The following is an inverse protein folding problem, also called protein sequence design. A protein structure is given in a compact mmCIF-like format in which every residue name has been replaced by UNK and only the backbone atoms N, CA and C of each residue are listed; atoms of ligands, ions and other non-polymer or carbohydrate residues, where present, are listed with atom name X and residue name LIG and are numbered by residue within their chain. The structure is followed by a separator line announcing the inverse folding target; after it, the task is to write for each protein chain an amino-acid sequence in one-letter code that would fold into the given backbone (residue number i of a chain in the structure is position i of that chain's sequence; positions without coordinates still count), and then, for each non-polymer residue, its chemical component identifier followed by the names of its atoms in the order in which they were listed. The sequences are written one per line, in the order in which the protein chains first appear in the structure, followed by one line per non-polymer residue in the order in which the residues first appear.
data_IF_533717890701
#
_entry.id   IF_533717890701
#
_cell.length_a   1.000
_cell.length_b   1.000
_cell.length_c   1.000
_cell.angle_alpha   90.00
_cell.angle_beta   90.00
_cell.angle_gamma   90.00
#
_symmetry.space_group_name_H-M   'P 1'
#
loop_
_entity.id
_entity.type
_entity.pdbx_description
1 polymer ?
#
# COMPACT_ATOMS: atom_id res chain seq x y z
N UNK A 1 6.34 -16.83 -67.69
CA UNK A 1 6.36 -16.53 -66.12
C UNK A 1 6.98 -15.69 -65.90
N UNK A 2 7.32 -15.06 -65.17
CA UNK A 2 8.97 -14.08 -65.33
C UNK A 2 9.65 -14.91 -63.67
N UNK A 3 10.81 -15.59 -64.07
CA UNK A 3 10.84 -16.51 -62.90
C UNK A 3 11.72 -15.65 -61.79
N UNK A 4 12.21 -14.29 -61.86
CA UNK A 4 12.46 -13.22 -61.16
C UNK A 4 11.02 -13.17 -60.19
N UNK A 5 10.11 -13.32 -60.44
CA UNK A 5 8.58 -12.45 -60.39
C UNK A 5 7.91 -14.12 -59.22
N UNK A 6 8.39 -14.95 -59.16
CA UNK A 6 8.27 -16.23 -58.08
C UNK A 6 9.36 -16.33 -56.82
N UNK A 7 10.97 -15.84 -57.80
CA UNK A 7 11.45 -15.48 -56.39
C UNK A 7 11.23 -14.59 -55.22
N UNK A 8 10.64 -13.72 -55.76
CA UNK A 8 10.41 -12.13 -55.14
C UNK A 8 9.04 -12.77 -54.41
N UNK A 9 8.21 -13.27 -54.73
CA UNK A 9 6.90 -13.92 -53.82
C UNK A 9 7.88 -14.87 -52.94
N UNK A 10 8.36 -15.66 -53.24
CA UNK A 10 8.54 -17.08 -52.22
C UNK A 10 9.90 -15.86 -50.95
N UNK A 11 10.59 -15.05 -51.42
CA UNK A 11 11.53 -14.24 -50.40
C UNK A 11 10.37 -13.64 -49.62
N UNK A 12 9.21 -13.01 -49.74
CA UNK A 12 8.33 -12.22 -49.18
C UNK A 12 7.57 -13.09 -48.94
N UNK A 13 7.58 -14.14 -49.13
CA UNK A 13 6.87 -15.64 -48.21
C UNK A 13 7.26 -15.82 -46.57
N UNK A 14 8.84 -15.89 -46.69
CA UNK A 14 9.53 -16.28 -46.01
C UNK A 14 9.96 -15.21 -44.69
N UNK A 15 10.01 -13.71 -45.24
CA UNK A 15 9.73 -13.06 -44.66
C UNK A 15 8.69 -12.72 -43.42
N UNK A 16 7.50 -13.10 -44.28
CA UNK A 16 6.51 -13.26 -43.07
C UNK A 16 6.41 -14.10 -42.38
N UNK A 17 6.79 -15.48 -42.77
CA UNK A 17 6.98 -16.62 -42.00
C UNK A 17 8.02 -16.21 -40.75
N UNK A 18 9.28 -15.68 -40.83
CA UNK A 18 9.75 -15.11 -39.59
C UNK A 18 9.17 -14.27 -39.04
N UNK A 19 8.39 -12.82 -39.55
CA UNK A 19 7.99 -12.29 -38.38
C UNK A 19 6.65 -12.57 -37.60
N UNK A 20 5.66 -13.94 -38.45
CA UNK A 20 4.80 -14.24 -37.45
C UNK A 20 5.79 -15.18 -36.56
N UNK A 21 6.86 -15.76 -37.05
CA UNK A 21 7.43 -17.28 -35.88
C UNK A 21 8.02 -15.98 -34.62
N UNK A 22 8.41 -15.04 -35.31
CA UNK A 22 9.25 -14.22 -34.07
C UNK A 22 7.72 -13.77 -32.92
N UNK A 23 6.85 -13.30 -33.95
CA UNK A 23 5.55 -12.97 -32.94
C UNK A 23 5.11 -13.79 -32.09
N UNK A 24 5.00 -15.44 -32.17
CA UNK A 24 4.90 -16.35 -31.76
C UNK A 24 5.53 -16.83 -30.74
N UNK A 25 7.03 -16.64 -30.79
CA UNK A 25 8.02 -16.87 -30.06
C UNK A 25 8.05 -15.84 -28.83
N UNK A 26 7.67 -14.18 -28.93
CA UNK A 26 7.74 -13.24 -28.09
C UNK A 26 6.46 -13.35 -27.25
N UNK A 27 5.38 -14.04 -27.65
CA UNK A 27 3.77 -14.44 -26.79
C UNK A 27 4.31 -15.60 -25.94
N UNK A 28 4.72 -16.67 -26.69
CA UNK A 28 4.99 -17.63 -25.58
C UNK A 28 6.30 -17.16 -24.84
N UNK A 29 7.01 -16.73 -24.79
CA UNK A 29 7.97 -16.00 -23.61
C UNK A 29 7.35 -15.26 -23.00
N UNK A 30 6.50 -14.36 -23.08
CA UNK A 30 5.76 -13.82 -22.29
C UNK A 30 4.82 -14.27 -21.47
N UNK A 31 3.93 -15.26 -21.97
CA UNK A 31 3.37 -16.01 -21.29
C UNK A 31 3.89 -17.34 -20.36
N UNK A 32 5.31 -17.87 -20.51
CA UNK A 32 6.28 -18.50 -19.55
C UNK A 32 7.04 -17.49 -18.75
N UNK A 33 6.72 -16.52 -19.21
CA UNK A 33 7.27 -15.84 -17.63
C UNK A 33 6.45 -15.06 -16.34
N UNK A 34 4.61 -14.68 -17.43
CA UNK A 34 3.57 -14.86 -16.58
C UNK A 34 3.73 -16.15 -15.66
N UNK A 35 3.87 -17.21 -16.41
CA UNK A 35 3.84 -18.55 -15.14
C UNK A 35 4.51 -18.61 -13.96
N UNK A 36 6.08 -17.76 -14.04
CA UNK A 36 6.56 -18.36 -13.23
C UNK A 36 6.86 -17.23 -12.18
N UNK A 37 6.48 -16.06 -12.84
CA UNK A 37 6.03 -14.63 -11.74
C UNK A 37 5.11 -15.28 -10.82
N UNK A 38 3.95 -16.22 -11.49
CA UNK A 38 2.65 -16.48 -10.56
C UNK A 38 3.24 -17.26 -10.04
N UNK A 39 3.87 -18.08 -9.59
CA UNK A 39 4.52 -19.94 -9.02
C UNK A 39 4.91 -18.95 -7.70
N UNK A 40 5.44 -17.63 -7.34
CA UNK A 40 6.03 -16.83 -6.08
C UNK A 40 5.65 -16.10 -5.61
N UNK A 41 4.54 -16.09 -6.05
CA UNK A 41 3.34 -14.80 -5.16
C UNK A 41 2.66 -15.73 -4.08
N UNK A 42 3.34 -14.99 -3.33
CA UNK A 42 2.29 -15.40 -1.84
C UNK A 42 1.71 -14.60 -0.94
N UNK A 43 1.67 -13.26 -1.53
CA UNK A 43 0.85 -12.01 -1.49
C UNK A 43 -0.63 -12.07 -2.09
N UNK A 44 -1.56 -11.84 -1.86
CA UNK A 44 -2.96 -11.49 -2.21
C UNK A 44 -3.07 -10.32 -2.89
N UNK A 45 -3.13 -10.59 -4.60
CA UNK A 45 -3.13 -9.48 -5.81
C UNK A 45 -4.39 -8.28 -5.52
N UNK A 46 -4.35 -8.03 -4.36
CA UNK A 46 -4.89 -6.60 -3.78
C UNK A 46 -4.41 -5.47 -3.87
N UNK A 47 -4.66 -4.14 -4.01
CA UNK A 47 -4.19 -2.85 -3.05
C UNK A 47 -5.19 -2.27 -2.81
N UNK A 48 -5.20 -1.78 -1.40
CA UNK A 48 -6.31 -1.37 -0.70
C UNK A 48 -5.67 0.10 -0.26
N UNK A 49 -6.36 1.24 -0.60
CA UNK A 49 -6.22 3.15 -0.32
C UNK A 49 -7.58 3.32 0.09
N UNK A 50 -7.48 4.50 0.88
CA UNK A 50 -8.40 4.92 1.93
C UNK A 50 -8.16 6.18 1.21
N UNK A 51 -9.63 7.28 1.59
CA UNK A 51 -9.73 8.62 1.62
C UNK A 51 -11.36 9.09 2.28
N UNK A 52 -11.11 9.92 3.00
CA UNK A 52 -12.79 10.10 3.46
C UNK A 52 -13.54 10.43 2.63
N UNK A 53 -13.53 10.43 1.87
CA UNK A 53 -14.63 10.28 0.38
C UNK A 53 -14.07 9.89 -0.94
N UNK A 54 -15.52 9.67 -1.81
CA UNK A 54 -15.37 9.18 -3.09
C UNK A 54 -14.95 9.98 -3.76
N UNK A 55 -14.86 11.36 -3.65
CA UNK A 55 -14.76 12.45 -4.97
C UNK A 55 -13.07 12.65 -4.27
N UNK A 56 -11.84 12.14 -5.24
CA UNK A 56 -10.95 12.84 -5.04
C UNK A 56 -10.71 13.77 -5.27
N UNK A 57 -9.22 14.86 -4.74
CA UNK A 57 -8.53 15.66 -5.48
C UNK A 57 -7.74 15.32 -6.86
N UNK A 58 -7.74 16.21 -7.65
CA UNK A 58 -7.44 16.36 -8.92
C UNK A 58 -5.84 15.34 -9.24
N UNK A 59 -4.78 15.45 -8.30
CA UNK A 59 -3.77 14.99 -8.33
C UNK A 59 -3.79 13.84 -7.95
N UNK A 60 -4.43 13.77 -6.84
CA UNK A 60 -5.17 12.09 -5.66
C UNK A 60 -5.16 11.73 -6.58
N UNK A 61 -6.40 11.89 -7.62
CA UNK A 61 -6.89 10.71 -8.89
C UNK A 61 -6.25 10.81 -9.79
N UNK A 62 -4.67 11.76 -10.07
CA UNK A 62 -4.44 11.05 -11.60
C UNK A 62 -3.01 10.38 -10.60
N UNK A 63 -2.62 10.71 -9.50
CA UNK A 63 -1.85 9.17 -8.80
C UNK A 63 -2.22 7.88 -8.42
N UNK A 64 -3.95 7.96 -8.69
CA UNK A 64 -4.44 6.68 -8.31
C UNK A 64 -4.61 6.03 -9.56
N UNK A 65 -4.82 6.52 -10.74
CA UNK A 65 -5.18 6.37 -12.02
C UNK A 65 -3.45 5.58 -12.79
N UNK A 66 -2.28 6.56 -12.37
CA UNK A 66 -1.28 5.93 -12.34
C UNK A 66 -0.89 4.76 -11.87
N UNK A 67 -1.28 4.63 -10.64
CA UNK A 67 -0.77 3.99 -9.51
C UNK A 67 -1.63 2.27 -10.69
N UNK A 68 -2.66 2.73 -11.01
CA UNK A 68 -3.66 1.14 -11.14
C UNK A 68 -3.18 0.88 -12.74
N UNK A 69 -3.05 1.80 -13.60
CA UNK A 69 -2.10 1.87 -14.57
C UNK A 69 -0.74 0.86 -14.73
N UNK A 70 -0.13 1.15 -13.64
CA UNK A 70 1.09 0.52 -13.83
C UNK A 70 0.97 -0.53 -12.78
N UNK A 71 0.20 -1.02 -12.14
CA UNK A 71 -0.01 -2.61 -11.69
C UNK A 71 -1.22 -2.91 -12.46
N UNK A 72 -1.49 -3.14 -13.15
CA UNK A 72 -2.60 -4.22 -13.72
C UNK A 72 -3.30 -5.47 -12.97
N UNK A 73 -1.75 -6.07 -12.87
CA UNK A 73 -1.99 -7.50 -12.09
C UNK A 73 -2.88 -7.82 -11.06
N UNK A 74 -2.70 -6.32 -10.45
CA UNK A 74 -3.70 -6.14 -8.82
C UNK A 74 -4.96 -5.70 -8.68
N UNK A 75 -6.09 -6.79 -8.48
CA UNK A 75 -7.19 -6.19 -8.15
C UNK A 75 -7.12 -4.30 -7.15
N UNK A 76 -7.42 -3.63 -7.37
CA UNK A 76 -7.88 -1.90 -7.05
C UNK A 76 -9.33 -2.06 -6.10
N UNK A 77 -8.94 -1.72 -4.99
CA UNK A 77 -9.71 -1.28 -3.82
C UNK A 77 -9.77 -0.05 -3.28
N UNK A 78 -10.66 0.89 -3.09
CA UNK A 78 -10.78 2.22 -2.53
C UNK A 78 -11.87 2.36 -1.73
N UNK A 79 -11.49 2.30 -0.50
CA UNK A 79 -12.82 2.72 0.27
C UNK A 79 -13.15 3.97 1.14
N UNK A 80 -14.27 4.73 1.10
CA UNK A 80 -14.51 5.94 1.70
C UNK A 80 -14.54 5.49 3.16
N UNK A 81 -14.75 6.56 4.11
CA UNK A 81 -14.74 6.78 5.75
C UNK A 81 -16.08 5.90 6.18
N UNK A 82 -17.39 5.93 5.19
CA UNK A 82 -18.31 4.75 5.47
C UNK A 82 -17.99 3.60 5.13
N UNK A 83 -17.43 3.07 3.82
CA UNK A 83 -16.91 1.90 3.44
C UNK A 83 -15.83 0.98 4.83
N UNK A 84 -14.88 2.15 5.13
CA UNK A 84 -14.06 1.47 5.88
C UNK A 84 -15.19 0.70 7.44
N UNK A 85 -16.32 1.80 7.32
CA UNK A 85 -16.35 1.80 9.19
C UNK A 85 -17.50 0.10 8.65
N UNK A 86 -18.35 0.04 7.97
CA UNK A 86 -19.36 -0.92 7.21
C UNK A 86 -18.05 -2.24 7.15
N UNK A 87 -17.19 -1.79 6.38
CA UNK A 87 -16.22 -3.58 6.36
C UNK A 87 -15.99 -3.52 7.67
N UNK A 88 -15.56 -3.31 8.80
CA UNK A 88 -14.97 -3.31 10.44
C UNK A 88 -16.47 -3.68 10.70
N UNK A 89 -17.68 -2.96 10.40
CA UNK A 89 -19.23 -3.52 11.11
C UNK A 89 -19.24 -5.30 10.77
N UNK A 90 -19.54 -5.51 9.68
CA UNK A 90 -19.04 -6.85 9.09
C UNK A 90 -18.43 -8.07 9.14
N UNK A 91 -17.31 -7.87 9.25
CA UNK A 91 -16.02 -8.70 9.50
C UNK A 91 -15.48 -8.96 10.60
N UNK A 92 -15.82 -7.92 12.18
CA UNK A 92 -15.67 -8.03 12.88
C UNK A 92 -16.25 -7.51 14.11
N UNK A 93 -16.25 -8.40 15.58
CA UNK A 93 -17.00 -7.74 16.97
C UNK A 93 -17.21 -6.45 17.02
N UNK A 94 -18.41 -6.42 18.07
CA UNK A 94 -18.59 -5.28 18.54
C UNK A 94 -17.46 -4.31 18.91
N UNK A 95 -16.12 -4.47 19.44
CA UNK A 95 -15.56 -3.98 20.36
C UNK A 95 -14.61 -3.22 19.12
N UNK A 96 -14.14 -3.74 18.19
CA UNK A 96 -13.27 -3.43 16.91
C UNK A 96 -14.25 -2.17 16.27
N UNK A 97 -15.53 -2.01 16.13
CA UNK A 97 -16.34 -1.57 15.55
C UNK A 97 -16.52 0.01 16.34
N UNK A 98 -16.92 -0.17 17.42
CA UNK A 98 -16.80 0.49 18.81
C UNK A 98 -15.45 1.38 18.55
N UNK A 99 -14.38 1.10 18.97
CA UNK A 99 -13.07 1.67 18.63
C UNK A 99 -13.04 2.24 17.53
N UNK A 100 -13.21 1.72 16.27
CA UNK A 100 -13.45 2.87 15.20
C UNK A 100 -14.42 3.98 15.63
N UNK A 101 -15.69 3.76 15.93
CA UNK A 101 -16.54 4.79 16.23
C UNK A 101 -16.25 6.04 17.20
N UNK A 102 -15.43 5.44 18.07
CA UNK A 102 -14.73 6.71 18.98
C UNK A 102 -13.74 6.94 18.48
N UNK A 103 -12.60 7.06 17.67
CA UNK A 103 -11.72 7.37 17.45
C UNK A 103 -12.24 8.66 16.75
N UNK A 104 -11.68 9.70 16.97
CA UNK A 104 -12.19 11.05 16.22
C UNK A 104 -10.94 11.40 15.02
N UNK A 105 -9.81 10.95 14.71
CA UNK A 105 -8.83 11.76 13.61
C UNK A 105 -8.71 10.22 12.94
N UNK A 106 -9.38 11.09 11.73
CA UNK A 106 -9.47 9.69 10.23
C UNK A 106 -8.54 9.48 10.26
N UNK A 107 -6.61 9.77 10.53
CA UNK A 107 -5.84 8.52 10.53
C UNK A 107 -5.85 7.51 11.50
N UNK A 108 -6.27 8.06 12.53
CA UNK A 108 -6.39 6.85 13.37
C UNK A 108 -7.31 5.96 13.11
N UNK A 109 -8.56 6.34 12.51
CA UNK A 109 -9.25 5.39 11.56
C UNK A 109 -9.10 4.29 10.75
N UNK A 110 -8.22 4.87 10.00
CA UNK A 110 -6.98 4.61 9.00
C UNK A 110 -6.49 3.53 8.97
N UNK A 111 -5.89 4.06 10.23
CA UNK A 111 -4.78 2.91 10.88
C UNK A 111 -5.47 1.73 11.15
N UNK A 112 -6.80 1.43 11.91
CA UNK A 112 -7.61 0.68 12.31
C UNK A 112 -7.94 -0.35 11.51
N UNK A 113 -8.42 0.38 10.09
CA UNK A 113 -9.16 -0.25 9.21
C UNK A 113 -8.05 -0.76 8.23
N UNK A 114 -6.83 -0.39 8.29
CA UNK A 114 -5.83 -1.15 7.24
C UNK A 114 -5.21 -2.23 7.79
N UNK A 115 -5.51 -2.23 9.07
CA UNK A 115 -4.89 -3.46 10.08
C UNK A 115 -6.09 -4.39 10.05
N UNK A 116 -7.30 -4.09 10.04
CA UNK A 116 -8.45 -4.84 9.66
C UNK A 116 -8.54 -5.95 8.13
N UNK A 117 -8.42 -4.70 7.25
CA UNK A 117 -8.64 -5.32 5.62
C UNK A 117 -7.34 -6.42 5.20
N UNK A 118 -6.27 -5.93 5.70
CA UNK A 118 -4.91 -6.46 5.29
C UNK A 118 -5.34 -8.33 6.35
N UNK A 119 -5.30 -7.94 7.70
CA UNK A 119 -5.74 -9.29 8.49
C UNK A 119 -6.64 -10.23 7.80
N UNK A 120 -7.89 -10.03 7.32
CA UNK A 120 -8.80 -10.64 7.00
C UNK A 120 -8.55 -11.25 5.58
N UNK A 121 -8.35 -9.99 4.57
CA UNK A 121 -8.15 -10.77 3.16
C UNK A 121 -6.42 -10.53 2.73
N UNK A 122 -5.39 -10.01 3.23
CA UNK A 122 -4.29 -9.82 2.90
C UNK A 122 -4.10 -8.78 2.21
N UNK A 123 -2.95 -9.04 0.99
CA UNK A 123 -2.32 -7.97 0.02
C UNK A 123 -1.85 -6.74 0.35
N UNK A 124 -1.73 -5.74 -0.43
CA UNK A 124 -1.14 -4.43 -0.50
C UNK A 124 -1.71 -3.47 0.12
N UNK A 125 -1.47 -2.66 1.61
CA UNK A 125 -2.10 -1.40 1.72
C UNK A 125 -1.41 -0.61 1.36
N UNK A 126 -1.52 0.32 0.48
CA UNK A 126 -0.61 1.81 0.21
C UNK A 126 -1.71 3.43 0.44
N UNK A 127 -0.55 3.60 1.18
CA UNK A 127 -1.44 4.84 1.44
C UNK A 127 -1.85 6.15 0.34
N UNK A 128 -3.05 6.71 0.28
CA UNK A 128 -3.04 7.27 -1.15
C UNK A 128 -2.26 8.13 -1.65
N UNK A 129 -1.27 8.86 -1.38
CA UNK A 129 -0.48 9.48 -1.71
C UNK A 129 0.80 9.00 -2.05
N UNK A 130 1.01 7.91 -2.23
CA UNK A 130 1.93 7.47 -2.70
C UNK A 130 2.09 6.92 -4.72
N UNK A 131 3.11 6.96 -4.99
CA UNK A 131 3.05 6.67 -6.60
C UNK A 131 4.41 5.88 -6.56
N UNK A 132 4.61 4.90 -7.38
CA UNK A 132 6.04 4.75 -8.36
C UNK A 132 6.94 5.39 -8.34
N UNK A 133 8.03 4.86 -7.88
CA UNK A 133 9.34 5.49 -8.78
C UNK A 133 10.13 4.50 -9.48
N UNK A 134 11.36 4.80 -10.65
CA UNK A 134 12.03 4.28 -11.16
C UNK A 134 11.31 2.88 -11.67
N UNK A 135 10.42 3.28 -12.16
CA UNK A 135 9.44 2.01 -13.23
C UNK A 135 9.19 0.30 -12.62
N UNK A 136 8.93 1.01 -10.61
CA UNK A 136 8.49 -0.35 -9.88
C UNK A 136 7.56 -0.45 -9.91
N UNK A 137 7.43 -1.63 -9.74
CA UNK A 137 6.52 -2.85 -10.17
C UNK A 137 5.74 -3.43 -8.49
N UNK A 138 4.68 -3.24 -7.92
CA UNK A 138 4.24 -3.70 -6.77
C UNK A 138 4.02 -5.21 -6.75
N UNK A 139 3.98 -5.37 -7.78
CA UNK A 139 4.39 -7.32 -8.12
C UNK A 139 5.83 -7.63 -7.06
N UNK A 140 7.08 -6.96 -7.46
CA UNK A 140 8.04 -7.11 -6.77
C UNK A 140 8.19 -7.06 -5.05
N UNK A 141 7.04 -7.05 -4.35
CA UNK A 141 6.61 -7.11 -3.19
C UNK A 141 5.66 -8.32 -2.96
N UNK A 142 5.35 -9.24 -3.71
CA UNK A 142 4.30 -10.37 -3.44
C UNK A 142 5.10 -11.72 -2.96
N UNK A 143 6.04 -12.00 -3.19
CA UNK A 143 7.21 -13.18 -2.55
C UNK A 143 6.92 -13.48 -0.93
N UNK A 144 7.24 -12.09 -0.23
CA UNK A 144 6.72 -12.58 1.35
C UNK A 144 6.14 -11.46 2.01
N UNK A 145 5.72 -11.36 2.81
CA UNK A 145 5.30 -10.03 3.73
C UNK A 145 6.51 -9.02 3.90
N UNK A 146 5.90 -7.93 3.85
CA UNK A 146 7.00 -6.63 4.06
C UNK A 146 6.17 -5.43 5.37
N UNK A 147 7.21 -5.03 5.80
CA UNK A 147 7.02 -4.11 6.84
C UNK A 147 8.18 -3.33 6.31
N UNK A 148 8.00 -1.16 6.89
CA UNK A 148 8.84 -0.81 6.28
C UNK A 148 8.98 -0.12 7.80
N UNK A 149 10.84 -0.14 8.20
CA UNK A 149 11.33 0.53 9.03
C UNK A 149 11.03 2.46 8.54
N UNK A 150 10.41 2.87 10.29
CA UNK A 150 10.12 4.17 9.71
C UNK A 150 11.34 4.84 10.23
N UNK A 151 11.25 6.59 9.82
CA UNK A 151 12.53 7.64 9.89
C UNK A 151 12.86 7.53 11.65
N UNK A 152 13.96 7.50 11.99
CA UNK A 152 13.57 7.83 13.76
C UNK A 152 13.40 9.25 14.34
N UNK A 153 12.15 9.19 14.39
CA UNK A 153 11.66 10.33 14.67
C UNK A 153 11.80 10.79 16.20
N UNK A 154 11.68 9.80 17.10
CA UNK A 154 11.85 9.71 18.71
C UNK A 154 12.89 8.36 19.12
N UNK A 155 12.71 8.45 20.50
CA UNK A 155 13.46 7.41 21.05
C UNK A 155 13.10 5.45 20.87
N UNK A 156 11.83 5.84 20.20
CA UNK A 156 11.98 4.22 19.58
C UNK A 156 11.42 4.11 17.97
N UNK A 157 12.25 3.53 17.47
CA UNK A 157 11.91 3.01 16.17
C UNK A 157 10.68 2.83 15.71
N UNK A 158 9.96 3.58 15.02
CA UNK A 158 8.96 2.89 14.51
C UNK A 158 8.20 1.97 13.32
N UNK A 159 7.44 1.40 12.77
CA UNK A 159 7.14 0.82 11.81
C UNK A 159 6.30 1.54 10.83
N UNK A 160 6.65 2.21 9.96
CA UNK A 160 5.91 3.17 9.05
C UNK A 160 4.76 2.03 8.15
N UNK A 161 3.37 2.37 8.23
CA UNK A 161 2.31 1.64 8.54
C UNK A 161 1.84 2.17 6.92
N UNK A 162 2.14 3.55 6.01
CA UNK A 162 1.57 4.06 4.86
C UNK A 162 2.03 2.65 3.83
N UNK A 163 2.93 1.48 3.83
CA UNK A 163 2.91 1.15 3.07
C UNK A 163 2.77 -0.59 4.13
N UNK A 164 2.17 -1.34 4.00
CA UNK A 164 1.97 -2.52 4.27
C UNK A 164 1.85 -3.82 3.46
N UNK A 165 2.45 -4.73 3.43
CA UNK A 165 2.12 -6.20 2.62
C UNK A 165 2.12 -7.30 3.86
N UNK A 166 0.86 -7.74 3.32
CA UNK A 166 1.11 -9.37 4.58
C UNK A 166 -0.24 -10.16 4.26
N UNK A 167 0.50 -11.61 3.93
CA UNK A 167 -0.51 -12.48 4.09
C UNK A 167 -2.16 -12.50 5.25
N UNK A 168 -3.39 -12.79 4.73
CA UNK A 168 -4.55 -13.13 5.57
C UNK A 168 -4.34 -13.61 6.68
N UNK A 169 -4.21 -12.91 7.89
CA UNK A 169 -4.43 -14.24 8.88
C UNK A 169 -2.81 -13.77 9.93
N UNK A 170 -2.05 -12.36 9.51
CA UNK A 170 -1.30 -12.14 10.56
C UNK A 170 -1.34 -11.79 11.19
N UNK A 171 -0.51 -12.30 12.37
CA UNK A 171 -0.50 -12.16 14.05
C UNK A 171 -0.22 -10.55 14.24
N UNK A 172 0.60 -9.97 13.65
CA UNK A 172 0.96 -8.39 14.19
C UNK A 172 -0.11 -7.46 13.49
N UNK A 173 -1.22 -7.37 12.65
CA UNK A 173 -1.88 -6.69 12.62
C UNK A 173 -3.38 -7.33 13.50
N UNK A 174 -3.43 -8.24 13.67
CA UNK A 174 -4.16 -8.83 14.79
C UNK A 174 -3.77 -7.92 16.23
N UNK A 175 -2.77 -8.44 16.85
CA UNK A 175 -1.90 -7.71 17.34
C UNK A 175 -1.95 -5.98 17.58
N UNK A 176 -2.28 -5.65 16.67
CA UNK A 176 -2.49 -4.08 16.88
C UNK A 176 -4.05 -3.76 16.55
N UNK A 177 -4.89 -4.49 15.97
CA UNK A 177 -6.35 -4.02 16.62
C UNK A 177 -6.61 -4.54 17.36
N UNK A 178 -6.22 -5.32 18.20
CA UNK A 178 -6.86 -5.73 19.83
C UNK A 178 -6.22 -4.62 21.01
N UNK A 179 -5.17 -4.04 20.35
CA UNK A 179 -3.87 -3.08 21.39
C UNK A 179 -4.97 -1.91 20.64
N UNK A 180 -5.52 -1.13 19.55
CA UNK A 180 -6.18 -0.23 19.58
C UNK A 180 -7.49 -0.16 20.11
N UNK A 181 -7.85 -1.48 20.16
CA UNK A 181 -9.34 -1.35 21.22
C UNK A 181 -9.26 -1.30 22.51
N UNK A 182 -8.09 -2.13 23.23
CA UNK A 182 -7.52 -1.70 24.44
C UNK A 182 -7.44 -0.12 25.21
N UNK A 183 -6.59 0.65 24.01
CA UNK A 183 -6.42 1.69 23.99
C UNK A 183 -7.27 3.04 23.74
N UNK A 184 -8.34 2.17 22.86
CA UNK A 184 -9.71 3.08 22.92
C UNK A 184 -10.67 2.99 24.49
N UNK A 185 -11.06 1.88 24.97
CA UNK A 185 -11.59 1.25 25.94
C UNK A 185 -10.73 2.24 27.20
N UNK A 186 -9.29 2.22 27.09
CA UNK A 186 -8.90 3.04 28.60
C UNK A 186 -8.71 4.00 28.22
N UNK A 187 -9.14 4.94 27.30
CA UNK A 187 -8.54 6.44 26.63
C UNK A 187 -7.53 6.87 26.61
N UNK A 188 -6.26 5.80 25.98
CA UNK A 188 -5.22 5.92 26.42
C UNK A 188 -4.63 6.59 25.31
N UNK A 189 -3.77 7.62 25.86
CA UNK A 189 -2.98 8.50 24.99
C UNK A 189 -1.31 8.28 24.27
N UNK A 190 -1.04 7.86 25.49
CA UNK A 190 0.34 7.30 25.34
C UNK A 190 1.15 9.39 26.16
N UNK A 191 2.59 8.33 25.34
CA UNK A 191 3.55 9.43 25.15
C UNK A 191 3.73 10.25 23.57
N UNK A 192 3.14 9.81 22.53
CA UNK A 192 3.67 10.35 22.02
C UNK A 192 1.98 9.99 20.79
N UNK A 193 1.62 10.86 20.25
CA UNK A 193 0.59 10.36 19.25
C UNK A 193 0.51 9.44 18.38
N UNK A 194 1.75 8.97 17.75
CA UNK A 194 2.02 7.69 16.92
C UNK A 194 1.63 6.16 17.42
N UNK A 195 1.63 6.40 19.36
CA UNK A 195 1.60 5.23 20.02
C UNK A 195 0.04 5.03 20.24
N UNK A 196 -1.04 5.84 19.72
CA UNK A 196 -2.50 5.55 19.77
C UNK A 196 -3.06 4.08 19.30
N UNK A 197 -2.17 4.37 17.48
CA UNK A 197 -2.51 3.28 16.49
C UNK A 197 -1.32 3.10 15.20
N UNK A 198 -0.36 4.38 15.51
CA UNK A 198 0.03 4.20 14.42
C UNK A 198 1.39 3.51 14.29
N UNK A 199 2.80 4.12 13.44
CA UNK A 199 3.66 3.38 13.68
C UNK A 199 4.94 3.14 14.89
N UNK A 200 4.47 3.41 15.92
CA UNK A 200 4.95 2.92 17.20
C UNK A 200 4.26 2.35 18.27
N UNK A 201 2.61 2.04 17.91
CA UNK A 201 2.03 0.70 18.49
C UNK A 201 2.64 -0.25 17.99
N UNK A 202 2.69 0.09 16.50
CA UNK A 202 2.97 -1.51 15.22
C UNK A 202 3.98 -1.81 15.94
N UNK A 203 5.07 -1.04 16.41
CA UNK A 203 6.76 -1.32 16.47
C UNK A 203 6.45 -1.90 18.03
N UNK A 204 6.01 -2.26 18.80
CA UNK A 204 5.50 -2.89 19.71
C UNK A 204 5.87 -4.71 19.97
N UNK A 205 5.39 -4.99 18.42
CA UNK A 205 4.75 -6.36 17.78
C UNK A 205 6.54 -6.44 17.43
N UNK A 206 7.30 -6.27 17.21
CA UNK A 206 8.70 -6.49 16.54
C UNK A 206 9.79 -6.10 17.56
N UNK A 207 11.05 -7.20 17.29
CA UNK A 207 12.13 -6.70 18.57
C UNK A 207 12.98 -5.99 17.27
N UNK A 208 13.65 -5.67 18.25
CA UNK A 208 15.13 -4.26 17.30
C UNK A 208 15.91 -5.22 16.17
N UNK A 209 16.30 -6.43 16.41
CA UNK A 209 16.36 -7.20 14.99
C UNK A 209 15.82 -7.19 14.08
N UNK A 210 14.51 -8.06 14.00
CA UNK A 210 13.65 -8.05 12.97
C UNK A 210 13.24 -6.36 12.17
N UNK A 211 13.27 -5.21 13.56
CA UNK A 211 13.39 -3.91 12.70
C UNK A 211 14.17 -3.42 11.66
N UNK A 212 15.30 -3.87 12.50
CA UNK A 212 17.08 -3.58 11.78
C UNK A 212 16.83 -4.41 10.44
N UNK A 213 16.41 -5.82 10.51
CA UNK A 213 16.69 -6.97 8.69
C UNK A 213 15.42 -5.89 8.19
N UNK A 214 14.88 -5.33 8.03
CA UNK A 214 13.51 -4.58 7.09
C UNK A 214 14.26 -4.54 6.13
N UNK A 215 13.76 -4.87 4.80
CA UNK A 215 14.59 -4.40 3.33
C UNK A 215 13.79 -3.24 3.05
N UNK A 216 12.63 -2.39 3.38
CA UNK A 216 11.99 -1.12 3.46
C UNK A 216 12.39 -0.27 4.12
N UNK A 217 12.69 0.77 3.90
CA UNK A 217 12.73 1.96 4.66
C UNK A 217 12.43 3.36 4.05
N UNK A 218 11.73 3.73 5.15
CA UNK A 218 10.66 5.44 5.06
C UNK A 218 12.00 6.05 5.23
N UNK A 219 12.39 7.09 4.38
CA UNK A 219 13.66 8.20 4.20
C UNK A 219 13.16 9.53 3.74
N UNK A 220 13.96 10.81 4.34
CA UNK A 220 13.78 11.92 3.34
C UNK A 220 14.89 12.26 2.89
N UNK A 221 14.55 12.92 1.66
CA UNK A 221 15.65 13.21 0.68
C UNK A 221 15.20 13.99 -0.12
N UNK A 222 16.06 15.59 0.53
CA UNK A 222 15.92 16.91 -0.60
C UNK A 222 14.68 16.97 -0.07
N UNK A 223 13.76 17.58 0.72
CA UNK A 223 12.26 17.58 1.29
C UNK A 223 11.20 16.41 0.63
N UNK A 224 11.63 15.56 0.30
CA UNK A 224 11.10 14.01 0.16
C UNK A 224 10.49 13.51 0.62
N UNK A 225 10.12 12.51 0.45
CA UNK A 225 9.62 11.09 1.46
C UNK A 225 9.38 10.41 0.03
N UNK A 226 10.19 9.56 0.89
CA UNK A 226 10.30 8.22 -0.25
C UNK A 226 10.37 6.55 0.76
N UNK A 227 9.53 5.54 -0.25
CA UNK A 227 10.11 4.14 0.57
C UNK A 227 11.30 3.47 -0.13
N UNK A 228 12.26 3.32 -0.23
CA UNK A 228 13.54 2.45 -0.23
C UNK A 228 12.97 1.37 -0.20
N UNK A 229 13.50 -0.05 -1.15
CA UNK A 229 14.37 -1.25 -1.15
C UNK A 229 15.60 -1.46 -1.51
N UNK A 230 16.71 -1.76 -0.48
CA UNK A 230 17.76 -2.18 -0.57
C UNK A 230 18.66 -0.44 -1.59
N UNK A 231 18.28 0.44 -0.84
CA UNK A 231 18.60 2.01 -1.38
C UNK A 231 17.97 2.49 -2.53
N UNK A 232 17.49 1.67 -3.48
CA UNK A 232 16.68 1.75 -4.76
C UNK A 232 15.36 2.31 -4.01
N UNK A 233 14.68 3.84 -4.42
CA UNK A 233 14.02 4.40 -4.09
C UNK A 233 12.69 3.99 -5.12
N UNK A 234 12.06 3.38 -4.46
CA UNK A 234 10.11 2.75 -5.16
C UNK A 234 9.41 2.85 -4.86
N UNK A 235 9.02 4.09 -3.95
CA UNK A 235 7.71 4.71 -3.73
C UNK A 235 8.38 6.01 -3.67
N UNK A 236 7.48 7.27 -4.03
CA UNK A 236 7.90 8.58 -3.42
C UNK A 236 6.39 9.51 -3.12
N UNK A 237 6.30 9.89 -2.51
CA UNK A 237 5.05 11.02 -2.34
C UNK A 237 4.33 12.26 -3.25
N UNK A 238 3.16 11.87 -4.11
CA UNK A 238 3.46 12.87 -5.60
C UNK A 238 3.29 14.58 -5.08
N UNK A 239 3.76 15.16 -5.74
CA UNK A 239 4.04 16.31 -5.24
C UNK A 239 3.54 17.47 -4.68
N UNK A 240 2.19 17.36 -5.09
CA UNK A 240 1.07 18.28 -4.58
C UNK A 240 0.32 17.78 -3.50
N UNK A 241 0.56 16.37 -2.52
CA UNK A 241 0.04 15.87 -1.53
C UNK A 241 -0.54 17.01 -0.60
N UNK A 242 0.26 17.45 -0.24
CA UNK A 242 0.38 18.63 1.09
C UNK A 242 -0.58 19.47 0.93
N UNK A 243 -0.54 20.01 -0.53
CA UNK A 243 -1.21 21.14 -0.76
C UNK A 243 -2.99 20.84 -0.66
N UNK A 244 -2.93 19.66 -1.47
CA UNK A 244 -4.44 18.79 -1.63
C UNK A 244 -5.33 18.47 -0.42
N UNK A 245 -4.20 18.24 0.73
CA UNK A 245 -4.61 17.20 1.67
C UNK A 245 -5.18 18.51 2.81
N UNK A 246 -4.42 19.76 2.79
CA UNK A 246 -4.34 20.76 3.97
C UNK A 246 -5.91 21.47 2.74
N UNK A 247 -6.25 21.66 2.38
CA UNK A 247 -7.41 21.97 1.23
C UNK A 247 -8.77 21.24 1.26
N UNK A 248 -8.44 19.69 1.45
CA UNK A 248 -9.61 18.85 1.18
C UNK A 248 -9.45 18.06 2.39
N UNK A 249 -8.95 17.59 3.23
CA UNK A 249 -8.92 17.17 4.69
C UNK A 249 -10.59 17.54 5.45
N UNK A 250 -11.11 16.65 5.85
CA UNK A 250 -12.00 16.91 6.80
C UNK A 250 -11.91 17.11 7.94
N UNK A 251 -10.67 15.90 8.82
CA UNK A 251 -10.21 16.02 9.82
C UNK A 251 -9.27 17.09 10.22
N UNK A 252 -9.64 17.84 11.89
CA UNK A 252 -8.33 18.32 11.81
C UNK A 252 -6.78 17.39 12.15
N UNK A 253 -5.85 17.83 11.93
CA UNK A 253 -4.47 17.22 11.94
C UNK A 253 -4.31 16.44 13.22
N UNK A 254 -3.92 14.82 13.30
CA UNK A 254 -4.73 13.83 14.67
C UNK A 254 -3.26 14.64 15.60
N UNK A 255 -2.34 15.22 15.47
CA UNK A 255 -1.64 15.29 16.25
C UNK A 255 -1.79 16.46 17.28
N UNK A 256 -2.69 17.60 16.35
CA UNK A 256 -3.09 18.95 17.32
C UNK A 256 -4.47 18.10 18.28
N UNK A 257 -5.47 17.30 17.37
CA UNK A 257 -6.32 16.54 18.32
C UNK A 257 -5.98 16.07 19.41
N UNK A 258 -4.40 15.46 19.52
CA UNK A 258 -3.80 14.82 20.29
C UNK A 258 -3.23 15.64 21.94
N UNK A 259 -2.28 16.94 21.21
CA UNK A 259 -2.28 17.69 22.02
C UNK A 259 -3.30 18.63 22.98
N UNK A 260 -4.36 18.38 22.35
CA UNK A 260 -5.36 19.40 23.11
C UNK A 260 -6.37 18.05 23.74
N UNK A 261 -6.02 16.58 24.00
CA UNK A 261 -6.52 15.59 24.62
C UNK A 261 -8.02 15.53 24.01
N UNK A 262 -8.10 15.53 22.64
CA UNK A 262 -9.54 14.98 21.88
C UNK A 262 -9.62 14.34 20.75
N UNK A 263 -8.70 13.33 21.40
CA UNK A 263 -8.80 11.78 20.14
C UNK A 263 -9.78 10.96 20.01
N UNK A 264 -10.76 10.89 21.34
CA UNK A 264 -11.98 10.48 21.40
C UNK A 264 -13.27 11.05 21.55
N UNK A 265 -14.33 9.78 21.19
CA UNK A 265 -15.67 10.47 21.26
C UNK A 265 -16.05 10.41 22.97
#
# INVERSE_FOLDING_TARGET
MNYNYIIIVILILIIFGIIYYNKIKENLENKYNDNETNNNTIIPLYIYQTWHTNSLPKYMQECVDKLKKENPEFEYHFYNDDDCRNYIKDNFNRDVLHAFDKLKPGAYKADLWRYCILYKKGGIYLDIKYQCENNFKLMELTDKEYFVKDIPIYTRQGIYNALLVCKPGNNILLNCINKIVENVKNKYYGNNPLEVTGPLLMSYFFTPLEINKMELKHVIENNNYYIKKNDTKILKIYSQYRSEQKLYQKSKYYADLWHNKNIYE
#
